data_IF_253641973946
#
_entry.id   IF_253641973946
#
_cell.length_a   1.000
_cell.length_b   1.000
_cell.length_c   1.000
_cell.angle_alpha   90.00
_cell.angle_beta   90.00
_cell.angle_gamma   90.00
#
_symmetry.space_group_name_H-M   'P 1'
#
loop_
_entity.id
_entity.type
_entity.pdbx_description
1 polymer ?
#
# COMPACT_ATOMS: atom_id res chain seq x y z
N UNK A 1 -0.21 56.78 29.52
CA UNK A 1 -0.51 56.59 28.27
C UNK A 1 -0.78 54.99 28.07
N UNK A 2 -2.32 54.60 28.21
CA UNK A 2 -2.34 53.27 28.33
C UNK A 2 -3.67 53.20 28.04
N UNK A 3 -4.25 53.26 26.76
CA UNK A 3 -5.52 53.08 25.93
C UNK A 3 -5.51 52.77 24.46
N UNK A 4 -4.90 51.73 24.33
CA UNK A 4 -5.27 51.58 22.96
C UNK A 4 -5.10 49.86 22.30
N UNK A 5 -5.02 48.99 23.60
CA UNK A 5 -4.77 47.84 23.42
C UNK A 5 -6.03 46.74 23.11
N UNK A 6 -7.04 46.89 23.51
CA UNK A 6 -8.37 45.94 23.91
C UNK A 6 -9.24 46.27 22.73
N UNK A 7 -8.84 46.90 21.49
CA UNK A 7 -10.15 46.86 20.48
C UNK A 7 -9.71 45.94 19.30
N UNK A 8 -8.39 45.20 19.18
CA UNK A 8 -7.82 44.69 17.97
C UNK A 8 -8.50 42.83 18.40
N UNK A 9 -8.19 42.41 19.62
CA UNK A 9 -8.72 41.42 20.03
C UNK A 9 -10.10 41.18 20.05
N UNK A 10 -10.64 42.19 20.33
CA UNK A 10 -12.16 41.99 20.48
C UNK A 10 -12.34 41.63 19.24
N UNK A 11 -11.93 41.87 17.86
CA UNK A 11 -12.30 42.16 16.74
C UNK A 11 -12.30 40.40 15.88
N UNK A 12 -10.83 40.08 16.35
CA UNK A 12 -10.30 38.92 16.19
C UNK A 12 -11.67 37.50 16.59
N UNK A 13 -11.93 37.93 18.02
CA UNK A 13 -12.57 37.17 18.94
C UNK A 13 -14.16 37.14 18.05
N UNK A 14 -14.79 37.94 17.31
CA UNK A 14 -15.63 38.10 16.80
C UNK A 14 -15.64 37.90 15.34
N UNK A 15 -14.55 37.52 14.72
CA UNK A 15 -14.26 37.10 13.08
C UNK A 15 -14.58 35.71 13.38
N UNK A 16 -14.06 34.92 14.42
CA UNK A 16 -13.71 33.62 14.69
C UNK A 16 -15.51 32.77 15.52
N UNK A 17 -16.17 34.14 16.64
CA UNK A 17 -17.32 33.87 16.96
C UNK A 17 -18.46 33.77 15.00
N UNK A 18 -18.11 34.80 14.27
CA UNK A 18 -18.60 34.88 13.41
C UNK A 18 -18.95 33.63 12.30
N UNK A 19 -17.46 33.09 12.41
CA UNK A 19 -17.27 32.08 11.82
C UNK A 19 -18.19 29.89 12.34
N UNK A 20 -17.90 30.29 14.05
CA UNK A 20 -18.64 29.37 14.53
C UNK A 20 -20.38 29.37 14.64
N UNK A 21 -20.48 30.49 14.58
CA UNK A 21 -22.21 31.31 14.41
C UNK A 21 -22.82 30.98 13.35
N UNK A 22 -22.18 30.42 12.13
CA UNK A 22 -22.55 30.64 10.86
C UNK A 22 -23.63 29.23 10.65
N UNK A 23 -23.88 28.04 11.54
CA UNK A 23 -25.46 27.37 11.47
C UNK A 23 -26.01 27.30 12.55
N UNK A 24 -26.61 27.88 13.70
CA UNK A 24 -27.14 27.54 14.46
C UNK A 24 -27.97 28.80 15.00
N UNK A 25 -28.40 29.28 13.19
CA UNK A 25 -29.51 30.47 13.31
C UNK A 25 -29.91 31.36 12.37
N UNK A 26 -29.63 30.14 10.69
CA UNK A 26 -30.10 30.10 9.41
C UNK A 26 -31.71 29.77 9.42
N UNK A 27 -32.69 31.30 8.89
CA UNK A 27 -33.78 30.81 8.93
C UNK A 27 -34.45 29.81 7.73
N UNK A 28 -35.27 29.15 7.98
CA UNK A 28 -35.67 28.02 7.18
C UNK A 28 -35.68 28.41 5.88
N UNK A 29 -35.16 27.99 4.51
CA UNK A 29 -35.13 28.61 3.44
C UNK A 29 -33.85 29.21 2.64
N UNK A 30 -32.58 29.39 3.39
CA UNK A 30 -31.90 29.69 2.63
C UNK A 30 -30.62 27.84 2.73
N UNK A 31 -30.55 27.76 1.26
CA UNK A 31 -29.73 26.80 1.01
C UNK A 31 -28.31 26.48 1.48
N UNK A 32 -27.60 25.86 2.74
CA UNK A 32 -26.35 25.78 2.97
C UNK A 32 -25.39 26.00 2.13
N UNK A 33 -24.63 26.39 1.79
CA UNK A 33 -23.50 26.61 0.34
C UNK A 33 -22.64 25.05 0.52
N UNK A 34 -22.73 24.21 1.53
CA UNK A 34 -21.88 23.23 1.88
C UNK A 34 -22.93 22.14 1.52
N UNK A 35 -22.10 21.04 0.71
CA UNK A 35 -23.09 19.79 0.83
C UNK A 35 -23.36 19.15 1.91
N UNK A 36 -24.74 18.19 2.21
CA UNK A 36 -24.78 17.79 3.32
C UNK A 36 -25.84 16.90 2.81
N UNK A 37 -25.32 15.54 3.37
CA UNK A 37 -25.90 14.24 3.16
C UNK A 37 -26.59 13.23 4.55
N UNK A 38 -26.63 14.17 5.82
CA UNK A 38 -27.28 13.55 7.14
C UNK A 38 -28.76 12.99 6.68
N UNK A 39 -29.18 13.27 5.71
CA UNK A 39 -30.92 12.82 5.72
C UNK A 39 -30.97 11.96 4.82
N UNK A 40 -29.56 11.56 3.73
CA UNK A 40 -29.81 10.50 2.44
C UNK A 40 -29.19 9.09 3.62
N UNK A 41 -30.19 8.12 4.21
CA UNK A 41 -30.11 6.77 4.61
C UNK A 41 -30.80 6.07 3.46
N UNK A 42 -29.53 4.35 3.21
CA UNK A 42 -29.43 3.75 2.38
C UNK A 42 -31.16 2.74 3.30
N UNK A 43 -31.67 2.38 2.26
CA UNK A 43 -32.95 1.53 2.56
C UNK A 43 -32.51 0.15 3.69
N UNK A 44 -33.13 0.31 5.42
CA UNK A 44 -32.79 -0.63 6.20
C UNK A 44 -32.53 -2.07 5.68
N UNK A 45 -33.48 -2.51 4.38
CA UNK A 45 -33.46 -4.05 4.06
C UNK A 45 -32.49 -4.56 3.46
N UNK A 46 -31.12 -3.61 3.29
CA UNK A 46 -30.06 -4.15 2.38
C UNK A 46 -28.38 -3.70 3.15
N UNK A 47 -28.67 -3.37 4.37
CA UNK A 47 -27.33 -3.34 4.99
C UNK A 47 -26.99 -4.63 5.94
N UNK A 48 -27.47 -6.05 5.59
CA UNK A 48 -26.66 -6.91 5.45
C UNK A 48 -25.84 -7.41 4.74
N UNK A 49 -23.88 -7.14 5.63
CA UNK A 49 -23.23 -7.36 4.58
C UNK A 49 -23.47 -8.95 3.95
N UNK A 50 -23.41 -9.24 2.46
CA UNK A 50 -22.96 -10.56 2.25
C UNK A 50 -21.60 -11.14 2.75
N UNK A 51 -21.84 -12.48 3.08
CA UNK A 51 -20.83 -12.65 4.02
C UNK A 51 -19.46 -13.26 2.40
N UNK A 52 -18.37 -12.66 2.45
CA UNK A 52 -17.38 -12.72 1.75
C UNK A 52 -16.92 -14.85 2.08
N UNK A 53 -17.53 -15.77 1.33
CA UNK A 53 -17.26 -16.72 1.36
C UNK A 53 -15.98 -16.59 0.54
N UNK A 54 -14.75 -17.41 1.14
CA UNK A 54 -13.59 -17.78 0.13
C UNK A 54 -13.51 -17.97 -0.85
N UNK A 55 -14.86 -18.50 -1.56
CA UNK A 55 -14.79 -19.58 -2.89
C UNK A 55 -15.03 -18.48 -3.95
N UNK A 56 -15.18 -17.45 -3.86
CA UNK A 56 -15.42 -16.20 -5.16
C UNK A 56 -14.34 -16.03 -5.67
N UNK A 57 -13.40 -16.15 -5.47
CA UNK A 57 -11.64 -15.34 -5.96
C UNK A 57 -11.60 -16.30 -7.10
N UNK A 58 -11.59 -17.67 -7.36
CA UNK A 58 -11.15 -18.47 -8.52
C UNK A 58 -12.01 -18.98 -9.25
N UNK A 59 -13.19 -18.34 -9.72
CA UNK A 59 -13.73 -19.00 -10.77
C UNK A 59 -14.82 -17.49 -11.43
N UNK A 60 -14.35 -16.60 -11.68
CA UNK A 60 -14.64 -15.12 -12.18
C UNK A 60 -15.73 -15.69 -12.82
N UNK A 61 -16.25 -16.58 -13.44
CA UNK A 61 -17.25 -16.53 -14.50
C UNK A 61 -18.75 -17.22 -14.32
N UNK A 62 -19.29 -17.63 -13.26
CA UNK A 62 -20.59 -17.86 -13.23
C UNK A 62 -21.34 -16.96 -12.92
N UNK A 63 -22.49 -16.63 -13.51
CA UNK A 63 -22.86 -14.98 -13.11
C UNK A 63 -23.98 -14.95 -11.80
N UNK A 64 -23.13 -13.29 -11.19
CA UNK A 64 -24.08 -13.10 -9.94
C UNK A 64 -25.25 -12.65 -10.08
N UNK A 65 -25.94 -12.88 -9.49
CA UNK A 65 -27.42 -12.49 -9.25
C UNK A 65 -27.74 -11.24 -9.43
N UNK A 66 -28.89 -11.07 -9.82
CA UNK A 66 -29.03 -9.45 -10.25
C UNK A 66 -29.22 -8.77 -8.65
N UNK A 67 -29.26 -9.50 -7.76
CA UNK A 67 -29.61 -9.26 -6.65
C UNK A 67 -28.13 -9.00 -5.89
N UNK A 68 -27.23 -9.64 -6.11
CA UNK A 68 -25.71 -9.49 -5.42
C UNK A 68 -24.89 -7.82 -6.73
N UNK A 69 -25.60 -7.63 -7.48
CA UNK A 69 -25.17 -6.43 -7.84
C UNK A 69 -25.81 -5.12 -7.50
N UNK A 70 -27.22 -5.10 -7.28
CA UNK A 70 -27.27 -4.31 -6.63
C UNK A 70 -26.74 -4.03 -4.92
N UNK A 71 -26.95 -4.71 -4.41
CA UNK A 71 -26.12 -4.85 -2.96
C UNK A 71 -24.48 -4.39 -2.78
N UNK A 72 -24.16 -4.70 -4.09
CA UNK A 72 -22.92 -3.97 -4.36
C UNK A 72 -22.83 -3.25 -4.31
N UNK A 73 -23.80 -2.48 -5.41
CA UNK A 73 -24.24 -0.83 -5.24
C UNK A 73 -24.60 -0.55 -4.36
N UNK A 74 -25.25 -0.39 -3.47
CA UNK A 74 -25.62 -0.12 -2.30
C UNK A 74 -24.69 0.35 -1.08
N UNK A 75 -23.41 -0.69 -1.11
CA UNK A 75 -22.76 -1.12 -0.42
C UNK A 75 -21.74 0.44 -1.09
N UNK A 76 -21.19 0.17 -2.22
CA UNK A 76 -20.80 1.33 -2.35
C UNK A 76 -21.00 2.73 -2.23
N UNK A 77 -22.47 2.50 -2.03
CA UNK A 77 -22.65 4.59 -1.89
C UNK A 77 -23.19 4.67 -0.27
N UNK A 78 -22.78 3.34 0.48
CA UNK A 78 -22.67 3.64 2.37
C UNK A 78 -21.16 4.00 2.47
N UNK A 79 -20.07 3.09 1.42
CA UNK A 79 -18.89 3.52 1.92
C UNK A 79 -18.35 4.94 1.28
N UNK A 80 -19.06 5.26 0.29
CA UNK A 80 -18.51 6.66 -0.27
C UNK A 80 -19.82 8.06 0.44
N UNK A 81 -20.73 7.21 1.38
CA UNK A 81 -21.23 8.76 2.14
C UNK A 81 -20.36 8.21 3.64
N UNK A 82 -19.75 7.56 4.04
CA UNK A 82 -18.99 7.08 4.93
C UNK A 82 -17.11 8.15 4.81
N UNK A 83 -17.19 7.60 3.81
CA UNK A 83 -15.75 8.49 3.37
C UNK A 83 -16.16 10.44 3.17
N UNK A 84 -17.39 10.68 2.86
CA UNK A 84 -17.65 11.85 2.88
C UNK A 84 -17.80 12.86 3.84
N UNK A 85 -18.36 11.88 5.64
CA UNK A 85 -18.46 11.99 6.67
C UNK A 85 -17.30 11.94 7.36
N UNK A 86 -16.51 11.38 6.31
CA UNK A 86 -14.64 11.34 6.97
C UNK A 86 -13.78 13.11 6.78
N UNK A 87 -14.14 13.10 5.45
CA UNK A 87 -14.27 14.54 4.95
C UNK A 87 -14.42 15.75 5.65
N UNK A 88 -15.82 15.99 6.40
CA UNK A 88 -16.43 16.97 7.09
C UNK A 88 -15.79 16.90 8.75
N UNK A 89 -15.58 15.40 8.97
CA UNK A 89 -14.82 15.72 10.06
C UNK A 89 -13.41 16.20 10.04
N UNK A 90 -12.33 16.09 9.36
CA UNK A 90 -11.48 16.57 8.99
C UNK A 90 -11.85 17.99 8.64
N UNK A 91 -12.69 18.58 8.13
CA UNK A 91 -13.04 20.21 8.06
C UNK A 91 -13.43 20.47 9.37
N UNK A 92 -13.89 19.71 9.94
CA UNK A 92 -14.62 20.72 11.06
C UNK A 92 -13.75 20.87 12.23
N UNK A 93 -13.16 19.42 12.80
CA UNK A 93 -11.45 19.39 13.40
C UNK A 93 -10.42 19.49 13.00
N UNK A 94 -10.24 19.66 12.29
CA UNK A 94 -8.86 20.33 11.30
C UNK A 94 -7.82 18.70 11.65
N UNK A 95 -8.44 17.87 11.78
CA UNK A 95 -7.44 16.56 12.04
C UNK A 95 -8.96 15.03 11.64
N UNK A 96 -8.21 14.43 10.99
CA UNK A 96 -9.15 13.00 10.90
C UNK A 96 -8.58 12.09 12.19
N UNK A 97 -9.41 11.34 13.12
CA UNK A 97 -9.21 10.56 14.10
C UNK A 97 -7.87 9.52 13.91
N UNK A 98 -6.69 10.05 13.88
CA UNK A 98 -5.71 8.94 12.95
C UNK A 98 -4.40 9.09 14.13
N UNK A 99 -3.51 8.14 13.90
CA UNK A 99 -2.44 8.52 14.94
C UNK A 99 -1.49 9.93 15.26
N UNK A 100 -1.01 9.91 16.52
CA UNK A 100 -0.46 11.24 16.83
C UNK A 100 0.83 11.13 16.23
N UNK A 101 1.45 11.73 16.56
CA UNK A 101 2.96 11.99 15.53
C UNK A 101 3.98 11.13 16.27
N UNK A 102 3.02 11.10 17.27
CA UNK A 102 4.23 10.08 18.71
C UNK A 102 4.22 8.45 18.27
N UNK A 103 2.77 8.32 17.69
CA UNK A 103 2.39 6.98 17.42
C UNK A 103 3.18 6.67 16.36
N UNK A 104 3.21 7.37 14.99
CA UNK A 104 3.45 7.35 13.86
C UNK A 104 5.00 7.30 13.86
N UNK A 105 6.08 7.89 15.24
CA UNK A 105 7.47 7.59 14.60
C UNK A 105 7.86 6.44 15.72
N UNK A 106 6.65 5.92 16.43
CA UNK A 106 6.83 4.41 17.29
C UNK A 106 6.53 3.31 16.39
N UNK A 107 5.76 3.58 15.06
CA UNK A 107 5.55 2.40 14.41
C UNK A 107 6.64 2.30 13.33
N UNK A 108 7.28 4.09 12.86
CA UNK A 108 8.60 4.01 12.09
C UNK A 108 9.91 3.49 12.75
N UNK A 109 9.86 3.39 14.40
CA UNK A 109 10.69 3.21 14.86
C UNK A 109 10.78 1.18 14.92
N UNK A 110 9.57 0.93 15.04
CA UNK A 110 8.95 -0.77 14.88
C UNK A 110 9.36 -1.64 13.93
N UNK A 111 8.62 -0.65 12.78
CA UNK A 111 8.97 -1.35 11.07
C UNK A 111 10.70 -1.23 11.12
N UNK A 112 11.06 -0.10 10.84
CA UNK A 112 12.98 -0.59 11.23
C UNK A 112 13.87 -1.58 12.10
N UNK A 113 12.73 -1.96 12.86
CA UNK A 113 13.30 -3.12 14.06
C UNK A 113 12.84 -4.31 13.13
N UNK A 114 11.74 -4.43 12.80
CA UNK A 114 11.08 -5.40 11.85
C UNK A 114 12.18 -6.06 10.83
N UNK A 115 12.26 -4.99 9.87
CA UNK A 115 13.70 -4.87 8.75
C UNK A 115 14.56 -5.49 9.02
N UNK A 116 15.55 -4.81 10.48
CA UNK A 116 16.88 -5.22 10.72
C UNK A 116 16.45 -6.46 11.44
N UNK A 117 15.41 -7.21 12.31
CA UNK A 117 15.21 -8.54 12.99
C UNK A 117 14.98 -9.57 11.69
N UNK A 118 14.55 -9.26 10.69
CA UNK A 118 14.07 -10.01 9.65
C UNK A 118 15.83 -11.03 9.16
N UNK A 119 16.38 -9.75 9.10
CA UNK A 119 17.79 -9.49 8.12
C UNK A 119 18.84 -10.20 9.21
N UNK A 120 19.03 -9.81 10.20
CA UNK A 120 20.09 -11.08 11.14
C UNK A 120 19.14 -12.26 10.89
N UNK A 121 18.06 -12.32 11.11
CA UNK A 121 17.57 -13.81 11.36
C UNK A 121 18.40 -14.43 9.76
N UNK A 122 17.97 -13.65 8.81
CA UNK A 122 18.18 -14.17 7.26
C UNK A 122 19.90 -14.65 7.13
N UNK A 123 20.69 -13.68 7.83
CA UNK A 123 22.26 -13.92 8.06
C UNK A 123 22.41 -15.08 9.13
N UNK A 124 22.04 -15.71 9.70
CA UNK A 124 22.05 -16.60 11.28
C UNK A 124 21.80 -17.78 10.43
N UNK A 125 20.87 -17.45 9.79
CA UNK A 125 20.04 -19.12 8.57
C UNK A 125 20.95 -19.12 7.73
N UNK A 126 21.36 -18.22 6.83
CA UNK A 126 22.50 -18.52 6.02
C UNK A 126 23.69 -18.95 6.72
N UNK A 127 24.33 -18.66 7.36
CA UNK A 127 25.47 -18.57 8.36
C UNK A 127 25.77 -20.20 8.71
N UNK A 128 24.43 -20.61 9.43
CA UNK A 128 24.18 -22.25 9.67
C UNK A 128 23.97 -22.97 8.51
N UNK A 129 23.41 -23.02 7.45
CA UNK A 129 23.27 -23.73 5.76
C UNK A 129 24.60 -23.87 5.41
N UNK A 130 25.33 -22.46 5.67
CA UNK A 130 26.47 -22.83 4.87
C UNK A 130 27.50 -23.92 5.25
N UNK A 131 27.52 -23.73 6.98
CA UNK A 131 28.23 -24.54 8.04
C UNK A 131 28.34 -25.77 7.78
N UNK A 132 26.56 -26.01 7.46
CA UNK A 132 26.15 -27.32 6.96
C UNK A 132 26.04 -27.76 5.20
N UNK A 133 26.90 -26.97 4.69
CA UNK A 133 27.46 -27.43 3.26
C UNK A 133 28.42 -27.49 3.50
N UNK A 134 29.24 -27.29 4.10
CA UNK A 134 30.86 -27.33 4.45
C UNK A 134 31.24 -28.72 4.82
N UNK A 135 30.32 -28.86 5.46
CA UNK A 135 30.65 -30.28 6.45
C UNK A 135 29.83 -31.87 5.74
N UNK A 136 28.79 -31.15 4.75
CA UNK A 136 28.24 -32.45 4.63
C UNK A 136 28.80 -33.03 3.08
N UNK A 137 29.38 -31.64 1.80
CA UNK A 137 29.82 -31.61 1.00
C UNK A 137 28.54 -32.03 -0.19
N UNK A 138 27.34 -32.12 0.81
CA UNK A 138 26.15 -32.85 -0.55
C UNK A 138 25.59 -31.36 -1.49
N UNK A 139 25.61 -31.77 -3.10
CA UNK A 139 25.12 -30.61 -3.41
C UNK A 139 23.59 -30.27 -3.28
N UNK A 140 22.64 -31.21 -2.46
CA UNK A 140 21.12 -30.18 -2.33
C UNK A 140 21.33 -29.45 -1.05
N UNK A 141 22.06 -29.64 -0.38
CA UNK A 141 22.44 -28.43 0.78
C UNK A 141 23.21 -27.21 0.14
N UNK A 142 23.96 -27.19 -1.06
CA UNK A 142 24.83 -26.62 -1.71
C UNK A 142 23.37 -25.79 -2.24
N UNK A 143 22.29 -26.15 -2.96
CA UNK A 143 21.34 -25.73 -3.50
C UNK A 143 20.22 -24.63 -2.67
N UNK A 144 19.86 -25.84 -1.49
CA UNK A 144 19.52 -24.80 -0.31
C UNK A 144 20.41 -23.75 0.47
N UNK A 145 21.42 -24.11 0.23
CA UNK A 145 22.35 -22.44 0.70
C UNK A 145 22.40 -21.51 -0.43
N UNK A 146 22.37 -21.61 -1.51
CA UNK A 146 22.45 -20.51 -2.40
C UNK A 146 20.71 -19.70 -2.19
N UNK A 147 19.88 -20.51 -1.77
CA UNK A 147 18.22 -20.12 -1.79
C UNK A 147 18.47 -19.44 -0.58
N UNK A 148 19.06 -19.26 0.56
CA UNK A 148 19.69 -18.53 1.56
C UNK A 148 20.18 -17.22 1.27
N UNK A 149 21.30 -17.34 0.21
CA UNK A 149 21.99 -16.59 -0.04
C UNK A 149 20.97 -15.04 -0.61
N UNK A 150 20.07 -15.73 -2.09
CA UNK A 150 19.34 -14.80 -2.21
C UNK A 150 18.54 -14.28 -1.19
N UNK A 151 17.77 -14.87 0.02
CA UNK A 151 16.70 -14.21 0.87
C UNK A 151 17.75 -13.11 0.96
N UNK A 152 18.95 -13.83 2.14
CA UNK A 152 20.13 -12.47 2.13
C UNK A 152 20.43 -11.43 1.33
N UNK A 153 20.29 -11.54 0.24
CA UNK A 153 20.37 -10.39 -0.83
C UNK A 153 19.08 -9.51 -0.80
N UNK A 154 17.96 -9.95 -1.18
CA UNK A 154 16.73 -9.98 -1.48
C UNK A 154 16.14 -9.06 -0.21
N UNK A 155 16.72 -9.51 1.33
CA UNK A 155 16.61 -8.84 2.56
C UNK A 155 17.85 -7.73 2.85
N UNK A 156 18.77 -7.73 2.38
CA UNK A 156 19.89 -6.35 1.66
C UNK A 156 18.79 -5.11 0.77
N UNK A 157 18.96 -5.80 -0.08
CA UNK A 157 17.84 -4.79 -0.77
C UNK A 157 16.82 -4.06 -0.15
N UNK A 158 16.26 -4.58 0.32
CA UNK A 158 14.80 -3.34 1.52
C UNK A 158 15.26 -3.10 2.39
N UNK A 159 16.39 -3.59 2.92
CA UNK A 159 16.95 -2.93 3.53
C UNK A 159 17.73 -1.90 3.87
N UNK A 160 18.32 -1.37 2.75
CA UNK A 160 18.51 -0.87 1.86
C UNK A 160 18.34 0.71 1.47
N UNK A 161 16.79 -0.16 0.49
CA UNK A 161 15.58 0.80 0.23
C UNK A 161 15.24 1.61 1.54
N UNK A 162 14.90 1.02 2.66
CA UNK A 162 14.33 1.38 3.71
C UNK A 162 15.56 3.03 4.61
N UNK A 163 16.60 2.06 4.19
CA UNK A 163 17.68 3.37 5.08
C UNK A 163 17.80 4.48 4.01
N UNK A 164 18.21 4.02 2.93
CA UNK A 164 18.20 5.46 1.54
C UNK A 164 16.73 5.89 1.77
N UNK A 165 15.32 5.62 2.16
CA UNK A 165 14.55 6.58 2.11
C UNK A 165 14.80 7.38 3.83
N UNK A 166 15.05 6.92 4.45
CA UNK A 166 15.67 8.02 5.96
C UNK A 166 16.51 9.07 6.16
N UNK A 167 17.59 9.02 4.66
CA UNK A 167 18.29 10.06 4.42
C UNK A 167 17.52 11.14 3.38
N UNK A 168 17.48 12.37 4.37
CA UNK A 168 16.73 13.73 3.63
C UNK A 168 18.19 14.13 2.95
N UNK A 169 18.17 14.50 1.71
CA UNK A 169 19.08 15.84 0.92
C UNK A 169 18.27 16.61 0.51
N UNK A 170 17.85 17.94 0.82
CA UNK A 170 17.24 18.55 0.29
C UNK A 170 17.42 18.85 -1.47
N UNK A 171 19.12 18.76 -1.77
CA UNK A 171 19.91 19.43 -2.74
C UNK A 171 19.96 18.51 -3.50
N UNK A 172 20.11 17.60 -3.06
CA UNK A 172 19.76 16.21 -4.50
C UNK A 172 18.64 15.84 -4.57
N UNK A 173 17.52 15.49 -3.54
CA UNK A 173 16.16 15.14 -3.49
C UNK A 173 15.29 16.25 -3.04
N UNK A 174 14.57 17.06 -3.64
CA UNK A 174 13.89 18.05 -2.76
C UNK A 174 12.77 17.67 -2.15
N UNK A 175 11.72 16.77 -3.02
CA UNK A 175 11.10 15.97 -2.65
C UNK A 175 11.08 14.84 -1.88
N UNK A 176 12.43 14.45 -1.19
CA UNK A 176 12.60 13.45 -0.66
C UNK A 176 12.90 12.28 -1.47
N UNK A 177 13.28 11.00 -0.71
CA UNK A 177 13.33 9.83 -1.64
C UNK A 177 12.20 8.89 -1.32
N UNK A 178 10.93 9.31 -0.93
CA UNK A 178 10.20 8.19 -0.19
C UNK A 178 10.15 7.09 -1.81
N UNK A 179 9.86 7.67 -3.13
CA UNK A 179 10.04 6.92 -4.11
C UNK A 179 11.21 5.88 -4.78
N UNK A 180 11.86 5.60 -3.30
CA UNK A 180 12.62 4.42 -3.52
C UNK A 180 11.79 3.25 -3.28
N UNK A 181 10.77 3.18 -2.57
CA UNK A 181 9.61 2.28 -2.02
C UNK A 181 9.45 1.02 -2.92
N UNK A 182 8.43 1.43 -3.98
CA UNK A 182 8.45 0.66 -5.27
C UNK A 182 10.11 0.12 -6.26
N UNK A 183 10.71 0.82 -6.18
CA UNK A 183 12.12 0.87 -6.48
C UNK A 183 12.46 -0.28 -6.13
N UNK A 184 12.34 -0.18 -5.19
CA UNK A 184 12.90 -0.99 -3.70
C UNK A 184 12.43 -3.09 -4.19
N UNK A 185 11.07 -2.81 -3.50
CA UNK A 185 9.87 -4.03 -4.03
C UNK A 185 10.23 -4.27 -5.09
N UNK A 186 10.34 -3.23 -6.37
CA UNK A 186 10.48 -4.18 -7.75
C UNK A 186 11.43 -5.09 -7.81
N UNK A 187 12.66 -4.31 -7.44
CA UNK A 187 14.16 -5.08 -7.79
C UNK A 187 14.11 -6.25 -7.33
N UNK A 188 13.22 -6.46 -5.87
CA UNK A 188 13.42 -7.36 -5.28
C UNK A 188 12.13 -8.39 -5.58
N UNK A 189 11.09 -7.68 -6.15
CA UNK A 189 10.17 -9.25 -7.06
C UNK A 189 11.55 -9.52 -8.19
N UNK A 190 11.80 -8.85 -9.06
CA UNK A 190 12.33 -9.38 -10.05
C UNK A 190 13.21 -10.45 -9.72
N UNK A 191 14.18 -10.37 -8.50
CA UNK A 191 15.07 -11.50 -8.26
C UNK A 191 14.08 -12.79 -7.67
N UNK A 192 13.04 -12.68 -7.34
CA UNK A 192 12.09 -13.49 -6.21
C UNK A 192 11.47 -14.30 -7.73
N UNK A 193 11.19 -13.54 -8.70
CA UNK A 193 10.87 -13.85 -9.57
C UNK A 193 12.16 -14.93 -10.50
N UNK A 194 12.85 -14.54 -10.69
CA UNK A 194 14.08 -15.34 -11.01
C UNK A 194 14.60 -16.62 -10.40
N UNK A 195 14.37 -16.41 -9.04
CA UNK A 195 14.04 -17.67 -8.65
C UNK A 195 13.40 -18.42 -8.42
N UNK A 196 11.56 -18.55 -8.88
CA UNK A 196 11.06 -19.19 -9.03
C UNK A 196 11.30 -19.92 -10.60
N UNK A 197 11.74 -19.16 -11.53
CA UNK A 197 12.00 -19.57 -13.02
C UNK A 197 13.65 -20.30 -12.76
N UNK A 198 14.39 -20.75 -12.14
CA UNK A 198 15.67 -21.25 -11.42
C UNK A 198 14.92 -22.72 -10.83
N UNK A 199 13.98 -22.27 -10.12
CA UNK A 199 13.17 -23.80 -9.58
C UNK A 199 12.45 -24.85 -10.59
N UNK A 200 12.18 -24.10 -11.58
CA UNK A 200 11.42 -24.40 -12.95
C UNK A 200 12.57 -25.59 -13.59
N UNK A 201 13.27 -24.80 -14.11
CA UNK A 201 14.48 -25.35 -14.69
C UNK A 201 15.30 -26.67 -14.25
N UNK A 202 15.63 -26.25 -12.52
CA UNK A 202 16.04 -27.52 -11.94
C UNK A 202 15.17 -28.37 -11.72
N UNK A 203 14.24 -28.85 -11.18
CA UNK A 203 12.88 -30.00 -11.41
C UNK A 203 12.60 -29.77 -12.82
N UNK A 204 12.69 -29.44 -13.70
CA UNK A 204 12.57 -29.76 -15.53
C UNK A 204 13.91 -30.96 -15.68
N UNK A 205 14.90 -30.55 -15.46
CA UNK A 205 16.03 -31.21 -15.10
C UNK A 205 16.46 -32.58 -14.77
N UNK A 206 15.67 -32.73 -13.35
CA UNK A 206 15.54 -33.62 -12.24
C UNK A 206 14.26 -34.40 -13.10
N UNK A 207 13.66 -34.03 -13.90
CA UNK A 207 12.25 -34.98 -14.44
C UNK A 207 12.75 -35.59 -15.70
N UNK A 208 13.78 -34.82 -16.27
CA UNK A 208 14.34 -35.41 -17.57
C UNK A 208 15.47 -36.78 -17.64
N UNK A 209 16.27 -36.37 -16.23
CA UNK A 209 17.31 -36.71 -15.74
C UNK A 209 16.89 -38.33 -15.24
N UNK A 210 16.82 -39.00 -15.34
CA UNK A 210 16.26 -40.38 -15.65
C UNK A 210 16.97 -41.38 -14.09
N UNK A 211 18.01 -40.69 -13.36
CA UNK A 211 18.85 -41.73 -12.72
C UNK A 211 19.35 -40.90 -11.24
N UNK A 212 18.88 -39.83 -10.74
CA UNK A 212 18.86 -39.15 -9.67
C UNK A 212 18.19 -39.74 -8.08
N UNK A 213 18.57 -41.47 -8.07
CA UNK A 213 18.71 -41.61 -6.31
C UNK A 213 19.05 -40.40 -5.69
N UNK A 214 18.22 -39.42 -4.53
CA UNK A 214 18.85 -38.52 -4.15
C UNK A 214 18.83 -39.46 -2.51
N UNK A 215 19.62 -40.16 -2.73
CA UNK A 215 19.89 -41.21 -1.10
C UNK A 215 20.67 -40.38 -0.40
N UNK A 216 19.67 -39.20 0.79
CA UNK A 216 19.93 -38.51 1.87
C UNK A 216 20.63 -40.19 3.06
N UNK A 217 21.51 -40.36 3.06
CA UNK A 217 21.57 -41.22 4.72
C UNK A 217 20.46 -40.80 5.57
N UNK A 218 20.14 -41.96 6.39
CA UNK A 218 19.45 -41.94 7.05
C UNK A 218 19.76 -40.69 8.43
N UNK A 219 20.97 -40.43 8.91
CA UNK A 219 21.43 -39.75 9.39
C UNK A 219 21.62 -38.14 8.66
N UNK A 220 21.76 -37.87 7.64
CA UNK A 220 21.77 -36.92 7.01
C UNK A 220 20.18 -36.33 6.57
N UNK A 221 19.32 -37.16 6.66
CA UNK A 221 18.10 -36.72 6.10
C UNK A 221 17.10 -36.63 7.60
N UNK A 222 17.65 -37.00 8.69
CA UNK A 222 17.25 -36.22 10.26
C UNK A 222 17.64 -35.10 10.21
N UNK A 223 18.67 -35.05 10.18
CA UNK A 223 19.28 -33.58 10.27
C UNK A 223 19.09 -32.22 9.35
N UNK A 224 19.02 -32.71 7.69
CA UNK A 224 18.19 -31.93 6.83
C UNK A 224 16.87 -31.49 7.54
N UNK A 225 15.66 -32.53 8.01
CA UNK A 225 14.51 -32.50 8.56
C UNK A 225 14.43 -31.47 9.62
N UNK A 226 15.41 -31.30 10.76
CA UNK A 226 15.34 -30.89 11.91
C UNK A 226 15.61 -29.25 11.14
N UNK A 227 16.92 -29.24 10.45
CA UNK A 227 17.58 -27.64 10.35
C UNK A 227 15.93 -26.99 9.50
N UNK A 228 15.43 -27.75 8.43
CA UNK A 228 14.11 -27.48 7.83
C UNK A 228 13.22 -27.04 8.56
N UNK A 229 12.68 -27.51 9.52
CA UNK A 229 11.93 -27.25 10.19
C UNK A 229 11.85 -26.26 11.74
N UNK A 230 13.12 -26.37 11.40
CA UNK A 230 14.16 -25.03 12.38
C UNK A 230 13.53 -23.72 11.35
N UNK A 231 14.06 -23.55 10.50
CA UNK A 231 14.27 -22.60 9.50
C UNK A 231 12.54 -22.02 9.54
N UNK A 232 11.88 -23.34 8.91
CA UNK A 232 9.94 -22.94 8.92
C UNK A 232 9.71 -22.04 10.02
N UNK A 233 9.86 -22.61 11.23
CA UNK A 233 9.44 -22.24 12.65
C UNK A 233 9.69 -20.07 12.91
N UNK A 234 11.23 -20.38 12.36
CA UNK A 234 11.69 -19.17 12.49
C UNK A 234 11.26 -18.12 11.38
N UNK A 235 10.97 -18.49 10.10
CA UNK A 235 10.22 -18.27 9.43
C UNK A 235 8.91 -17.10 9.77
N UNK A 236 7.77 -18.94 10.18
CA UNK A 236 6.61 -18.31 10.73
C UNK A 236 6.40 -17.42 11.63
N UNK A 237 7.30 -16.99 12.74
CA UNK A 237 7.26 -16.13 13.64
C UNK A 237 7.72 -14.87 12.99
N UNK A 238 8.57 -14.74 12.32
CA UNK A 238 8.67 -13.41 11.21
C UNK A 238 7.65 -13.07 10.28
N UNK A 239 7.26 -14.05 9.56
CA UNK A 239 6.19 -13.73 8.96
C UNK A 239 4.76 -13.36 9.82
N UNK A 240 4.46 -13.70 10.95
CA UNK A 240 3.62 -13.32 12.06
C UNK A 240 4.06 -11.84 12.43
N UNK A 241 4.97 -11.92 12.96
CA UNK A 241 5.50 -10.29 13.53
C UNK A 241 5.22 -8.75 12.23
N UNK A 242 5.75 -9.47 11.06
CA UNK A 242 5.76 -8.91 10.10
C UNK A 242 4.06 -8.15 9.27
N UNK A 243 3.38 -9.44 9.87
CA UNK A 243 1.83 -9.11 9.16
C UNK A 243 1.20 -7.88 9.98
N UNK A 244 1.59 -7.68 11.22
CA UNK A 244 1.33 -6.47 12.08
C UNK A 244 1.37 -5.19 11.22
N UNK A 245 2.25 -4.45 10.61
CA UNK A 245 2.82 -3.60 10.01
C UNK A 245 2.17 -3.20 9.03
N UNK A 246 1.76 -2.11 8.66
CA UNK A 246 1.37 -1.47 7.35
C UNK A 246 1.83 -1.48 5.66
N UNK A 247 3.74 -0.37 6.42
CA UNK A 247 4.43 -0.46 5.48
C UNK A 247 4.65 -1.31 4.50
N UNK A 248 4.66 -1.24 3.01
CA UNK A 248 5.08 -1.88 1.70
C UNK A 248 5.85 -3.15 2.31
N UNK A 249 7.19 -2.16 2.63
CA UNK A 249 8.64 -2.77 2.56
C UNK A 249 8.63 -3.89 3.43
N UNK A 250 7.79 -3.71 4.39
CA UNK A 250 7.72 -4.87 5.69
C UNK A 250 6.55 -5.94 5.19
N UNK A 251 5.80 -5.66 4.13
CA UNK A 251 4.68 -6.55 3.76
C UNK A 251 4.80 -7.36 2.51
N UNK A 252 6.44 -6.82 2.17
CA UNK A 252 6.91 -7.62 1.18
C UNK A 252 8.01 -8.57 1.93
N UNK A 253 8.49 -8.10 2.89
CA UNK A 253 9.47 -9.23 3.77
C UNK A 253 8.24 -10.37 4.23
N UNK A 254 7.10 -9.82 4.85
CA UNK A 254 6.05 -10.91 5.42
C UNK A 254 5.29 -11.91 4.48
N UNK A 255 5.00 -11.11 2.65
CA UNK A 255 4.81 -12.02 1.85
C UNK A 255 6.20 -13.27 1.49
N UNK A 256 7.08 -12.58 1.78
CA UNK A 256 8.60 -13.42 1.42
C UNK A 256 8.31 -14.41 2.19
N UNK A 257 8.65 -13.99 4.15
CA UNK A 257 8.40 -15.06 4.81
C UNK A 257 7.30 -16.32 4.45
N UNK A 258 6.55 -15.87 4.33
CA UNK A 258 5.24 -16.89 4.12
C UNK A 258 5.64 -17.76 3.05
N UNK A 259 5.89 -17.01 1.92
CA UNK A 259 6.63 -17.68 1.15
C UNK A 259 7.44 -19.18 0.99
N UNK A 260 8.27 -18.27 1.73
CA UNK A 260 9.36 -19.55 2.35
C UNK A 260 8.78 -20.76 3.36
N UNK A 261 7.64 -20.48 3.82
CA UNK A 261 7.48 -21.08 4.45
C UNK A 261 6.41 -22.18 4.03
N UNK A 262 5.67 -21.66 3.25
CA UNK A 262 4.73 -22.47 2.21
C UNK A 262 5.90 -23.44 1.32
N UNK A 263 6.69 -22.84 0.49
CA UNK A 263 7.60 -23.85 0.02
C UNK A 263 8.52 -24.71 0.84
N UNK A 264 8.91 -24.86 2.27
CA UNK A 264 9.63 -25.47 3.36
C UNK A 264 8.46 -26.54 3.27
N UNK A 265 7.37 -26.05 3.77
CA UNK A 265 5.94 -26.82 4.07
C UNK A 265 6.14 -27.85 3.19
N UNK A 266 5.41 -27.70 1.95
CA UNK A 266 5.68 -28.49 0.75
C UNK A 266 6.62 -29.79 0.29
N UNK A 267 7.63 -28.99 0.39
CA UNK A 267 9.34 -29.54 0.68
C UNK A 267 9.36 -30.32 1.29
N UNK A 268 8.95 -30.61 2.60
CA UNK A 268 9.15 -30.96 4.06
C UNK A 268 8.00 -32.38 3.49
N UNK A 269 6.54 -31.79 3.01
CA UNK A 269 5.79 -33.12 3.14
C UNK A 269 6.44 -34.10 1.73
N UNK A 270 6.49 -33.16 0.46
CA UNK A 270 7.19 -33.87 -1.00
C UNK A 270 8.60 -34.90 -0.64
N UNK A 271 9.14 -34.59 0.48
CA UNK A 271 10.28 -35.97 1.10
C UNK A 271 9.94 -36.78 2.09
N UNK A 272 8.76 -36.33 2.67
CA UNK A 272 7.96 -37.64 3.78
C UNK A 272 7.10 -38.49 2.30
N UNK A 273 6.77 -38.12 1.46
CA UNK A 273 5.82 -39.00 0.50
C UNK A 273 6.91 -39.16 -0.31
N UNK A 274 7.95 -38.82 -0.73
CA UNK A 274 8.95 -40.08 -1.84
C UNK A 274 9.45 -41.19 -1.41
N UNK A 275 8.84 -41.44 -0.15
CA UNK A 275 9.11 -43.28 0.30
C UNK A 275 7.56 -43.40 0.04
N UNK A 276 6.76 -42.95 -0.31
CA UNK A 276 5.72 -44.14 -0.85
C UNK A 276 4.74 -43.51 -2.17
N UNK A 277 5.38 -42.73 -3.05
CA UNK A 277 5.02 -42.24 -4.42
C UNK A 277 6.45 -42.51 -5.13
N UNK A 278 6.56 -42.73 -6.17
CA UNK A 278 7.08 -42.54 -7.84
C UNK A 278 7.83 -41.20 -7.11
N UNK A 279 8.65 -40.92 -7.93
CA UNK A 279 10.18 -40.05 -7.73
C UNK A 279 9.49 -38.97 -8.56
N UNK A 280 8.55 -38.83 -9.29
CA UNK A 280 8.19 -37.58 -10.13
C UNK A 280 7.09 -36.71 -9.32
N UNK A 281 6.69 -37.32 -8.60
CA UNK A 281 5.87 -35.94 -7.74
C UNK A 281 6.30 -34.88 -7.12
N UNK A 282 7.77 -35.20 -6.54
CA UNK A 282 8.74 -34.21 -6.08
C UNK A 282 8.87 -33.37 -6.96
N UNK A 283 9.40 -33.22 -8.08
CA UNK A 283 9.58 -32.21 -8.74
C UNK A 283 8.02 -31.33 -9.74
N UNK A 284 7.72 -32.25 -9.58
CA UNK A 284 6.17 -31.77 -10.35
C UNK A 284 5.48 -31.05 -9.56
N UNK A 285 5.48 -30.87 -8.00
CA UNK A 285 5.40 -30.35 -7.00
C UNK A 285 5.87 -28.55 -7.08
N UNK A 286 7.60 -28.74 -7.27
CA UNK A 286 8.14 -27.95 -7.22
C UNK A 286 8.18 -27.00 -8.69
N UNK A 287 7.57 -27.62 -9.67
CA UNK A 287 6.87 -26.29 -10.94
C UNK A 287 6.07 -26.06 -10.85
N UNK A 288 4.71 -26.73 -9.93
CA UNK A 288 3.48 -26.39 -9.73
C UNK A 288 4.00 -24.97 -8.62
N UNK A 289 4.27 -24.70 -7.41
CA UNK A 289 4.80 -23.89 -6.91
C UNK A 289 5.83 -22.90 -7.12
N UNK A 290 7.18 -22.92 -7.85
CA UNK A 290 7.47 -22.11 -8.93
C UNK A 290 6.90 -20.95 -9.87
N UNK A 291 5.64 -22.28 -10.42
CA UNK A 291 4.90 -20.95 -11.21
C UNK A 291 4.31 -20.28 -10.50
N UNK A 292 3.47 -20.63 -9.50
CA UNK A 292 2.67 -19.69 -7.82
C UNK A 292 3.59 -18.62 -7.60
N UNK A 293 4.73 -19.04 -7.68
CA UNK A 293 5.84 -18.12 -7.25
C UNK A 293 5.85 -16.69 -8.48
N UNK A 294 6.20 -17.08 -9.34
CA UNK A 294 6.47 -16.30 -10.52
C UNK A 294 5.02 -15.57 -11.10
N UNK A 295 4.14 -16.10 -10.75
CA UNK A 295 2.79 -15.37 -10.84
C UNK A 295 2.68 -14.43 -9.64
N UNK A 296 2.83 -14.53 -8.54
CA UNK A 296 2.59 -13.95 -7.18
C UNK A 296 3.81 -12.57 -7.49
N UNK A 297 5.01 -13.04 -7.94
CA UNK A 297 5.91 -11.75 -7.67
C UNK A 297 5.69 -10.81 -8.72
N UNK A 298 5.33 -11.46 -10.47
CA UNK A 298 4.91 -10.91 -11.11
C UNK A 298 3.77 -9.62 -11.14
N UNK A 299 2.82 -10.00 -10.38
CA UNK A 299 1.95 -9.40 -10.30
C UNK A 299 2.39 -7.67 -9.20
N UNK A 300 2.98 -8.63 -7.96
CA UNK A 300 4.17 -7.52 -7.48
C UNK A 300 4.52 -6.19 -8.32
N UNK A 301 5.22 -7.18 -9.04
CA UNK A 301 6.06 -5.98 -9.88
C UNK A 301 4.89 -5.11 -10.48
N UNK A 302 3.93 -5.60 -11.14
CA UNK A 302 3.02 -4.86 -12.12
C UNK A 302 2.44 -3.88 -11.05
N UNK A 303 2.24 -4.01 -10.15
CA UNK A 303 1.34 -3.17 -8.88
C UNK A 303 2.73 -1.71 -8.41
N UNK A 304 4.33 -2.02 -8.59
CA UNK A 304 5.02 -1.20 -8.39
C UNK A 304 5.15 -0.69 -9.43
N UNK A 305 4.96 -0.82 -10.74
CA UNK A 305 5.24 -0.30 -11.78
C UNK A 305 4.13 0.87 -12.22
N UNK A 306 3.03 0.28 -12.00
CA UNK A 306 1.85 1.52 -11.97
C UNK A 306 1.57 2.44 -10.76
N UNK A 307 2.22 2.00 -9.72
CA UNK A 307 2.71 2.94 -8.83
C UNK A 307 3.51 4.56 -9.00
N UNK A 308 4.56 4.04 -9.79
CA UNK A 308 5.83 4.54 -10.39
C UNK A 308 5.60 5.61 -11.67
N UNK A 309 4.56 4.72 -12.14
CA UNK A 309 3.80 5.46 -13.87
C UNK A 309 3.10 6.42 -13.40
N UNK A 310 2.32 6.33 -12.57
CA UNK A 310 1.22 7.48 -12.16
C UNK A 310 0.11 7.09 -12.51
N UNK A 311 -0.61 5.83 -11.49
CA UNK A 311 -1.58 5.46 -12.01
C UNK A 311 -2.57 6.38 -11.47
N UNK A 312 -3.86 6.61 -11.89
CA UNK A 312 -4.79 7.38 -11.12
C UNK A 312 -5.40 6.73 -10.05
N UNK A 313 -5.70 7.94 -8.74
CA UNK A 313 -6.51 7.17 -7.61
C UNK A 313 -7.99 6.59 -8.07
N UNK A 314 -8.55 5.83 -7.15
CA UNK A 314 -9.89 5.31 -7.31
C UNK A 314 -10.75 6.23 -7.35
N UNK A 315 -11.99 5.96 -8.50
CA UNK A 315 -12.73 7.18 -8.76
C UNK A 315 -13.90 7.39 -6.88
N UNK A 316 -14.11 6.33 -6.25
CA UNK A 316 -14.16 6.79 -4.71
C UNK A 316 -13.52 7.53 -4.18
N UNK A 317 -11.89 7.72 -4.27
CA UNK A 317 -11.19 8.37 -3.84
C UNK A 317 -11.22 10.09 -4.59
N UNK A 318 -11.35 10.03 -5.68
CA UNK A 318 -11.22 11.47 -6.52
C UNK A 318 -12.73 12.18 -6.05
N UNK A 319 -13.83 11.24 -5.98
CA UNK A 319 -15.15 11.78 -5.20
C UNK A 319 -14.69 12.07 -4.02
N UNK A 320 -14.56 12.10 -3.21
CA UNK A 320 -14.16 12.54 -1.60
C UNK A 320 -13.27 13.68 -1.44
N UNK A 321 -11.85 13.79 -2.41
CA UNK A 321 -11.01 15.13 -3.16
C UNK A 321 -12.23 15.97 -3.89
N UNK A 322 -13.11 15.56 -4.76
CA UNK A 322 -14.06 16.81 -5.27
C UNK A 322 -15.06 17.37 -4.20
N UNK A 323 -15.48 16.30 -3.41
CA UNK A 323 -16.63 16.68 -2.09
C UNK A 323 -16.02 17.96 -0.89
N UNK A 324 -14.50 17.10 -0.64
CA UNK A 324 -13.28 18.29 0.18
C UNK A 324 -13.44 19.78 -0.36
N UNK A 325 -13.27 19.98 -1.50
CA UNK A 325 -12.35 21.05 -2.00
C UNK A 325 -13.78 21.79 -2.81
N UNK A 326 -15.26 20.85 -2.98
CA UNK A 326 -16.61 21.99 -2.54
C UNK A 326 -16.77 22.55 -1.36
N UNK A 327 -16.61 21.92 -0.76
CA UNK A 327 -17.24 22.36 0.94
C UNK A 327 -15.94 22.61 1.42
N UNK A 328 -14.76 23.17 0.76
CA UNK A 328 -13.74 24.18 1.58
C UNK A 328 -14.66 25.27 1.78
N UNK A 329 -14.75 26.25 1.14
CA UNK A 329 -14.94 27.63 0.68
C UNK A 329 -16.25 28.05 0.40
N UNK A 330 -16.87 29.11 0.24
CA UNK A 330 -18.21 29.50 0.24
C UNK A 330 -17.91 30.22 -1.25
N UNK A 331 -16.85 30.51 -1.45
CA UNK A 331 -16.39 31.64 -2.82
C UNK A 331 -16.20 30.48 -3.84
N UNK A 332 -16.03 29.43 -3.71
CA UNK A 332 -15.52 28.07 -4.89
C UNK A 332 -16.97 28.18 -6.03
N UNK A 333 -16.90 28.90 -6.60
CA UNK A 333 -17.90 28.38 -7.68
C UNK A 333 -18.02 27.01 -8.38
N UNK A 334 -16.68 27.04 -8.76
CA UNK A 334 -16.55 25.55 -9.42
C UNK A 334 -15.45 24.88 -9.35
N UNK A 335 -15.57 23.10 -9.45
CA UNK A 335 -14.24 22.99 -9.55
C UNK A 335 -14.12 22.17 -10.84
N UNK A 336 -13.03 22.40 -11.42
CA UNK A 336 -12.61 22.42 -12.51
C UNK A 336 -12.41 21.08 -12.79
N UNK A 337 -10.89 20.81 -12.38
CA UNK A 337 -10.58 19.83 -12.51
C UNK A 337 -9.67 18.99 -11.12
N UNK A 338 -10.03 17.78 -11.16
CA UNK A 338 -9.61 16.74 -9.61
C UNK A 338 -8.53 15.83 -10.36
N UNK A 339 -7.36 15.79 -10.41
CA UNK A 339 -6.11 14.79 -10.76
C UNK A 339 -6.07 14.28 -9.34
N UNK A 340 -5.79 13.08 -9.23
CA UNK A 340 -4.63 12.08 -7.82
C UNK A 340 -4.54 11.10 -8.70
N UNK A 341 -2.85 10.97 -8.57
CA UNK A 341 -2.17 9.86 -9.20
C UNK A 341 -0.65 9.53 -8.39
N UNK A 342 -0.89 8.31 -8.32
CA UNK A 342 0.40 7.73 -7.62
C UNK A 342 1.55 8.15 -8.14
N UNK A 343 2.48 8.44 -7.09
CA UNK A 343 3.71 9.04 -7.31
C UNK A 343 4.89 8.39 -6.28
N UNK A 344 5.23 7.03 -6.17
CA UNK A 344 5.43 6.11 -5.30
C UNK A 344 4.54 5.51 -4.22
N UNK A 345 4.78 5.28 -3.34
CA UNK A 345 3.61 5.37 -2.35
C UNK A 345 2.53 6.03 -1.92
N UNK A 346 2.49 7.44 -2.23
CA UNK A 346 1.41 8.39 -1.82
C UNK A 346 0.58 8.88 -3.03
N UNK A 347 -0.08 9.64 -2.89
CA UNK A 347 -0.84 10.20 -4.26
C UNK A 347 -0.57 12.02 -4.22
N UNK A 348 -0.07 12.50 -5.50
CA UNK A 348 0.37 14.05 -5.80
C UNK A 348 -1.25 14.14 -6.11
N UNK A 349 -1.62 15.45 -5.93
CA UNK A 349 -3.04 16.08 -5.93
C UNK A 349 -3.20 17.12 -6.69
N UNK A 350 -3.34 17.31 -8.06
CA UNK A 350 -3.57 18.59 -8.39
C UNK A 350 -5.08 18.95 -8.16
N UNK A 351 -5.41 20.34 -8.20
CA UNK A 351 -6.97 20.78 -7.98
C UNK A 351 -7.02 22.29 -8.79
N UNK A 352 -8.13 22.19 -9.56
CA UNK A 352 -7.91 23.66 -10.26
C UNK A 352 -9.66 24.06 -9.69
N UNK A 353 -9.45 24.81 -9.09
CA UNK A 353 -11.28 25.76 -8.29
C UNK A 353 -11.32 27.10 -9.44
N UNK A 354 -12.66 27.15 -8.85
CA UNK A 354 -12.63 28.52 -9.98
C UNK A 354 -13.42 29.46 -8.79
N UNK A 355 -12.82 30.75 -8.57
CA UNK A 355 -12.97 31.75 -7.97
C UNK A 355 -13.55 33.22 -8.61
N UNK A 356 -14.24 33.98 -7.40
CA UNK A 356 -14.68 35.12 -8.37
C UNK A 356 -13.50 36.02 -9.26
N UNK A 357 -14.14 36.28 -10.36
CA UNK A 357 -12.86 37.42 -11.25
C UNK A 357 -12.38 38.80 -10.57
N UNK A 358 -13.45 38.88 -9.79
CA UNK A 358 -13.35 40.45 -9.03
C UNK A 358 -12.41 40.04 -7.82
N UNK A 359 -12.00 39.19 -7.28
CA UNK A 359 -11.46 38.56 -5.99
C UNK A 359 -9.74 39.26 -5.85
N UNK A 360 -9.93 39.89 -4.79
CA UNK A 360 -8.45 40.18 -4.28
C UNK A 360 -7.28 38.94 -4.64
N UNK A 361 -6.55 39.06 -5.29
CA UNK A 361 -5.32 38.18 -5.05
C UNK A 361 -4.96 37.30 -4.14
N UNK A 362 -4.91 38.18 -2.76
CA UNK A 362 -4.07 37.88 -1.67
C UNK A 362 -5.81 37.02 -0.89
N UNK A 363 -6.88 37.34 -0.92
CA UNK A 363 -8.05 36.59 -0.59
C UNK A 363 -8.27 34.78 -1.42
N UNK A 364 -7.58 35.45 -2.56
CA UNK A 364 -7.65 33.79 -3.61
C UNK A 364 -6.71 33.43 -3.14
N UNK A 365 -5.35 33.87 -2.94
CA UNK A 365 -3.87 32.64 -2.33
C UNK A 365 -4.34 32.47 -0.83
N UNK A 366 -5.28 32.99 -0.10
CA UNK A 366 -5.11 32.48 1.05
C UNK A 366 -6.54 31.11 1.53
N UNK A 367 -7.29 31.49 0.48
CA UNK A 367 -8.41 29.83 0.14
C UNK A 367 -7.50 29.37 -0.25
N UNK A 368 -6.81 29.38 -1.57
CA UNK A 368 -6.01 28.07 -2.19
C UNK A 368 -5.00 27.36 -1.04
N UNK A 369 -3.83 28.05 -0.25
CA UNK A 369 -2.98 27.83 0.31
C UNK A 369 -3.76 27.09 1.97
N UNK A 370 -4.97 27.91 1.93
CA UNK A 370 -5.86 26.90 3.64
C UNK A 370 -6.33 25.34 2.56
N UNK A 371 -6.86 25.33 1.41
CA UNK A 371 -7.19 24.14 0.33
C UNK A 371 -6.38 23.23 0.55
N UNK A 372 -4.74 23.23 0.17
CA UNK A 372 -3.69 23.16 -0.21
C UNK A 372 -3.28 22.44 1.44
N UNK A 373 -3.28 23.21 2.34
CA UNK A 373 -2.95 22.43 4.08
C UNK A 373 -4.30 21.51 4.02
N UNK A 374 -5.10 21.80 4.29
CA UNK A 374 -6.29 20.78 4.55
C UNK A 374 -6.48 19.25 3.25
N UNK A 375 -5.83 19.55 2.03
CA UNK A 375 -5.16 18.38 1.39
C UNK A 375 -4.51 17.49 2.02
N UNK A 376 -3.35 18.68 1.97
CA UNK A 376 -2.62 17.51 2.80
C UNK A 376 -2.09 17.02 4.07
N UNK A 377 -3.13 17.56 4.84
CA UNK A 377 -3.40 16.53 6.21
C UNK A 377 -4.00 15.10 5.82
N UNK A 378 -4.10 14.98 4.80
CA UNK A 378 -4.96 13.55 4.31
C UNK A 378 -3.59 13.02 4.47
N UNK A 379 -3.74 11.43 5.23
CA UNK A 379 -2.28 10.43 5.36
C UNK A 379 -1.96 10.11 3.95
N UNK A 380 -2.91 9.89 2.55
CA UNK A 380 -2.46 9.07 1.85
C UNK A 380 -2.24 10.23 0.71
N UNK A 381 -1.98 11.78 0.98
CA UNK A 381 -1.46 12.67 -0.17
C UNK A 381 0.17 13.28 0.51
N UNK A 382 0.59 12.88 -0.27
CA UNK A 382 2.34 13.52 -0.01
C UNK A 382 2.43 15.15 -0.32
N UNK A 383 1.59 15.53 -1.52
CA UNK A 383 1.67 17.29 -1.72
C UNK A 383 0.52 17.16 -2.44
N UNK A 384 -0.15 18.88 -2.64
CA UNK A 384 -1.53 19.19 -3.32
C UNK A 384 -0.54 20.22 -4.19
N UNK A 385 -1.64 20.35 -5.09
CA UNK A 385 -1.22 21.47 -6.29
C UNK A 385 -2.45 22.27 -5.97
N UNK A 386 -3.10 23.26 -5.97
CA UNK A 386 -3.86 24.09 -6.07
C UNK A 386 -3.68 25.04 -6.85
N UNK A 387 -4.72 25.00 -7.98
CA UNK A 387 -4.66 26.25 -9.39
C UNK A 387 -5.78 26.59 -8.74
N UNK A 388 -5.99 28.23 -8.70
CA UNK A 388 -6.94 29.09 -8.82
C UNK A 388 -7.43 30.14 -9.84
N UNK A 389 -8.32 29.71 -10.27
CA UNK A 389 -8.87 29.87 -11.97
C UNK A 389 -10.14 30.94 -11.67
N UNK A 390 -10.31 32.03 -12.75
CA UNK A 390 -11.67 32.85 -12.86
C UNK A 390 -12.73 32.35 -14.04
N UNK A 391 -11.68 31.44 -14.89
CA UNK A 391 -12.25 30.81 -15.71
C UNK A 391 -12.62 29.31 -15.68
N UNK A 392 -13.39 29.12 -16.25
CA UNK A 392 -14.22 27.24 -16.64
C UNK A 392 -14.27 27.22 -17.82
N UNK A 393 -13.87 27.93 -18.81
CA UNK A 393 -14.10 27.75 -20.18
C UNK A 393 -12.33 27.12 -20.95
N UNK A 394 -12.33 25.86 -20.86
CA UNK A 394 -11.06 25.06 -21.09
C UNK A 394 -11.12 25.37 -22.37
N UNK A 395 -9.41 26.31 -23.15
CA UNK A 395 -8.59 26.45 -23.89
C UNK A 395 -7.69 25.46 -23.65
N UNK A 396 -7.42 24.40 -24.56
CA UNK A 396 -6.21 23.18 -23.86
C UNK A 396 -4.65 24.19 -23.53
N UNK A 397 -4.61 24.11 -22.42
CA UNK A 397 -3.39 24.83 -21.63
C UNK A 397 -2.21 24.35 -21.63
N UNK A 398 -2.28 22.97 -22.58
CA UNK A 398 -1.18 22.08 -22.69
C UNK A 398 -1.12 22.11 -24.49
N UNK A 399 0.40 22.44 -24.99
CA UNK A 399 0.28 22.57 -26.38
C UNK A 399 0.42 20.87 -26.84
N UNK A 400 0.42 19.69 -25.76
CA UNK A 400 0.78 18.79 -26.15
C UNK A 400 -0.28 17.68 -25.45
N UNK A 401 -1.31 18.25 -24.95
CA UNK A 401 -2.45 17.83 -23.83
C UNK A 401 -3.39 17.10 -25.08
N UNK A 402 -3.56 15.50 -24.67
CA UNK A 402 -3.92 14.80 -25.56
C UNK A 402 -5.33 15.11 -26.17
N UNK A 403 -4.94 14.89 -27.49
CA UNK A 403 -5.76 14.30 -28.44
C UNK A 403 -6.38 12.54 -28.54
N UNK A 404 -6.88 12.78 -27.97
CA UNK A 404 -7.78 11.42 -27.80
C UNK A 404 -9.53 11.23 -27.38
#
# INVERSE_FOLDING_TARGET
>A
MAASGAGAEGEELRLLAAVEAGDAGAPAGEKSWRLNFDGLRPPEAQQERPARGLHHHCLGVIGQAPEDVVAEYYQQQVEMLEGFNEMDALTDRGFLPGMSKEEREQVARSETLAIRLSNIANMVLFAAKVYASVRSGSLAIIASTLDSLLDLLSGFILWFTAFSMQTPNPYRYPIGKKRMQPLGILVFASVMATLGLQIILESTRSLLSDGGEFSLTKEQEKWVVDIMLSVTLVKLALALYCRTFTNEIVKAYAQDHIFDVITNIIGLVAALLANYFEGWIDPVGAIILAIYTIRTWSMTVLENVHSLVGQSASPEYLQKLTYLCWNHHKAVRHIDTVRAYTFGSHYFVEVDIVLPAGMPLQEAHDIGEALQEKLERLPEIERAFVHLDYEFTHRPEHALSHDK
#
